data_IF_506144251369
#
_entry.id   IF_506144251369
#
_cell.length_a   1.000
_cell.length_b   1.000
_cell.length_c   1.000
_cell.angle_alpha   90.00
_cell.angle_beta   90.00
_cell.angle_gamma   90.00
#
_symmetry.space_group_name_H-M   'P 1'
#
loop_
_entity.id
_entity.type
_entity.pdbx_description
1 polymer ?
#
# COMPACT_ATOMS: atom_id res chain seq x y z
N UNK A 1 36.73 -11.60 -15.47
CA UNK A 1 35.37 -12.82 -14.33
C UNK A 1 35.73 -13.41 -13.80
N UNK A 2 35.74 -13.64 -12.65
CA UNK A 2 35.95 -14.82 -11.76
C UNK A 2 35.54 -16.71 -12.10
N UNK A 3 36.09 -17.39 -12.07
CA UNK A 3 35.59 -18.65 -12.49
C UNK A 3 34.46 -19.22 -12.27
N UNK A 4 34.21 -18.39 -10.87
CA UNK A 4 32.40 -19.24 -10.69
C UNK A 4 31.27 -17.80 -11.32
N UNK A 5 31.80 -17.18 -11.43
CA UNK A 5 30.47 -16.00 -12.27
C UNK A 5 30.80 -16.49 -13.95
N UNK A 6 31.58 -17.08 -14.29
CA UNK A 6 31.90 -17.78 -15.51
C UNK A 6 31.11 -18.79 -15.79
N UNK A 7 31.00 -20.00 -14.77
CA UNK A 7 30.37 -21.01 -14.80
C UNK A 7 28.80 -20.47 -14.56
N UNK A 8 28.51 -19.60 -13.66
CA UNK A 8 27.30 -19.18 -13.76
C UNK A 8 26.01 -18.52 -14.74
N UNK A 9 27.30 -17.71 -15.38
CA UNK A 9 27.25 -16.77 -16.71
C UNK A 9 26.68 -18.04 -17.90
N UNK A 10 27.31 -19.19 -17.46
CA UNK A 10 27.02 -20.44 -18.48
C UNK A 10 25.40 -20.67 -18.29
N UNK A 11 25.58 -21.08 -17.26
CA UNK A 11 23.86 -21.52 -16.92
C UNK A 11 23.10 -20.46 -17.57
N UNK A 12 23.34 -19.24 -17.23
CA UNK A 12 22.19 -18.08 -17.72
C UNK A 12 22.34 -18.48 -19.29
N UNK A 13 23.52 -18.57 -20.02
CA UNK A 13 23.59 -18.59 -21.23
C UNK A 13 22.65 -19.59 -21.72
N UNK A 14 22.84 -20.77 -21.02
CA UNK A 14 21.77 -21.90 -21.43
C UNK A 14 20.29 -21.91 -21.29
N UNK A 15 20.20 -21.08 -20.34
CA UNK A 15 18.72 -20.98 -19.85
C UNK A 15 18.19 -19.76 -21.12
N UNK A 16 18.93 -18.88 -21.85
CA UNK A 16 18.63 -18.32 -22.92
C UNK A 16 18.51 -18.36 -24.27
N UNK A 17 19.12 -19.92 -24.18
CA UNK A 17 19.02 -20.63 -25.41
C UNK A 17 18.30 -21.61 -25.52
N UNK A 18 17.42 -21.75 -24.47
CA UNK A 18 16.51 -22.76 -24.30
C UNK A 18 14.81 -21.53 -24.40
N UNK A 19 14.65 -20.58 -24.07
CA UNK A 19 13.40 -19.44 -23.36
C UNK A 19 13.36 -18.78 -24.50
N UNK A 20 14.69 -18.98 -25.76
CA UNK A 20 13.99 -17.81 -26.96
C UNK A 20 14.99 -16.52 -26.50
N UNK A 21 15.59 -16.07 -25.51
CA UNK A 21 15.99 -14.77 -25.02
C UNK A 21 16.25 -14.65 -23.45
N UNK A 22 16.92 -13.95 -23.10
CA UNK A 22 17.58 -13.50 -21.82
C UNK A 22 16.94 -11.69 -21.20
N UNK A 23 16.49 -11.53 -20.42
CA UNK A 23 16.27 -9.94 -20.01
C UNK A 23 17.35 -9.63 -19.05
N UNK A 24 17.50 -8.22 -19.29
CA UNK A 24 18.37 -7.42 -18.93
C UNK A 24 18.24 -7.77 -17.37
N UNK A 25 17.28 -7.51 -16.52
CA UNK A 25 17.28 -7.30 -15.27
C UNK A 25 17.48 -8.86 -14.28
N UNK A 26 17.31 -10.38 -15.28
CA UNK A 26 17.78 -11.05 -14.72
C UNK A 26 19.63 -11.30 -14.75
N UNK A 27 20.17 -10.66 -15.73
CA UNK A 27 21.64 -10.79 -15.79
C UNK A 27 21.61 -9.79 -14.54
N UNK A 28 21.27 -8.51 -14.17
CA UNK A 28 21.72 -7.48 -13.41
C UNK A 28 21.47 -8.31 -12.08
N UNK A 29 20.38 -9.54 -11.78
CA UNK A 29 20.08 -9.86 -10.26
C UNK A 29 20.99 -11.14 -10.15
N UNK A 30 21.40 -11.46 -11.27
CA UNK A 30 22.39 -12.85 -10.75
C UNK A 30 23.95 -12.01 -10.74
N UNK A 31 24.11 -11.04 -11.14
CA UNK A 31 25.39 -10.54 -10.49
C UNK A 31 25.32 -9.76 -9.66
N UNK A 32 24.44 -9.25 -8.85
CA UNK A 32 24.26 -8.56 -7.90
C UNK A 32 24.11 -10.42 -6.54
N UNK A 33 23.26 -10.92 -7.12
CA UNK A 33 23.38 -12.29 -6.31
C UNK A 33 24.87 -12.83 -5.59
N UNK A 34 25.57 -12.37 -6.91
CA UNK A 34 27.01 -13.29 -6.94
C UNK A 34 27.76 -11.75 -6.27
N UNK A 35 27.54 -10.84 -5.79
CA UNK A 35 28.46 -10.12 -5.17
C UNK A 35 28.86 -9.50 -6.01
N UNK A 36 28.92 -9.40 -7.49
CA UNK A 36 30.00 -9.36 -8.21
C UNK A 36 29.55 -8.19 -9.25
N UNK A 37 28.56 -7.45 -9.16
CA UNK A 37 27.91 -6.59 -10.33
C UNK A 37 29.12 -5.46 -10.70
N UNK A 38 29.23 -4.95 -11.74
CA UNK A 38 30.25 -3.80 -11.90
C UNK A 38 29.85 -3.63 -13.59
N UNK A 39 29.80 -2.33 -13.82
CA UNK A 39 29.14 -1.99 -14.86
C UNK A 39 30.47 -2.71 -16.13
N UNK A 40 31.90 -3.44 -15.96
CA UNK A 40 32.61 -4.25 -16.87
C UNK A 40 32.08 -5.61 -16.57
N UNK A 41 31.64 -5.85 -15.78
CA UNK A 41 30.78 -7.54 -15.96
C UNK A 41 30.01 -7.56 -16.35
N UNK A 42 29.03 -6.42 -16.30
CA UNK A 42 27.55 -6.23 -17.16
C UNK A 42 27.92 -6.79 -18.18
N UNK A 43 29.07 -5.66 -19.01
CA UNK A 43 29.27 -5.60 -20.13
C UNK A 43 30.09 -6.98 -20.91
N UNK A 44 30.51 -7.29 -20.33
CA UNK A 44 31.24 -8.60 -20.71
C UNK A 44 30.22 -9.68 -20.46
N UNK A 45 29.25 -9.89 -19.80
CA UNK A 45 28.04 -10.97 -19.96
C UNK A 45 27.08 -10.34 -21.54
N UNK A 46 27.01 -9.13 -21.54
CA UNK A 46 26.10 -8.79 -22.83
C UNK A 46 27.03 -9.17 -24.21
N UNK A 47 28.32 -9.02 -24.11
CA UNK A 47 28.87 -9.07 -25.32
C UNK A 47 28.37 -10.86 -25.29
N UNK A 48 29.38 -11.94 -24.63
CA UNK A 48 28.67 -13.34 -24.64
C UNK A 48 27.74 -13.77 -24.81
N UNK A 49 25.95 -12.84 -24.91
CA UNK A 49 25.04 -12.62 -25.44
C UNK A 49 25.01 -12.76 -26.53
N UNK A 50 25.32 -12.01 -27.18
CA UNK A 50 25.65 -11.14 -28.40
C UNK A 50 26.42 -12.06 -29.40
N UNK A 51 27.68 -12.80 -28.42
CA UNK A 51 28.42 -13.82 -29.41
C UNK A 51 27.71 -15.17 -29.40
N UNK A 52 27.03 -16.28 -28.93
CA UNK A 52 26.31 -16.96 -28.44
C UNK A 52 24.77 -16.68 -29.18
N UNK A 53 24.26 -15.75 -30.03
CA UNK A 53 23.08 -14.98 -30.66
C UNK A 53 21.82 -15.41 -29.62
N UNK A 54 22.29 -15.30 -28.36
CA UNK A 54 20.55 -14.95 -27.75
C UNK A 54 20.07 -13.83 -27.72
N UNK A 55 18.39 -13.71 -27.66
CA UNK A 55 18.18 -12.47 -27.75
C UNK A 55 17.82 -12.07 -26.31
N UNK A 56 18.61 -10.82 -26.46
CA UNK A 56 18.59 -9.99 -25.38
C UNK A 56 17.28 -9.15 -25.29
N UNK A 57 16.43 -9.65 -24.05
CA UNK A 57 14.91 -8.74 -23.99
C UNK A 57 15.39 -7.99 -22.76
N UNK A 58 15.08 -6.74 -23.27
CA UNK A 58 15.54 -5.31 -23.00
C UNK A 58 14.44 -5.10 -22.22
N UNK A 59 14.46 -5.22 -20.77
CA UNK A 59 12.81 -4.78 -19.76
C UNK A 59 12.37 -3.42 -20.06
N UNK A 60 11.74 -3.27 -20.96
CA UNK A 60 10.72 -1.90 -21.08
C UNK A 60 11.11 -1.01 -19.97
N UNK A 61 10.92 -0.05 -19.77
CA UNK A 61 10.24 1.01 -18.52
C UNK A 61 9.24 0.50 -18.22
N UNK A 62 7.98 0.65 -19.18
CA UNK A 62 6.84 -0.28 -19.49
C UNK A 62 6.75 -1.06 -18.88
N UNK A 63 7.51 -2.64 -18.83
CA UNK A 63 7.50 -3.71 -18.11
C UNK A 63 7.56 -3.46 -16.65
N UNK A 64 6.78 -3.69 -15.96
CA UNK A 64 7.55 -4.11 -14.26
C UNK A 64 7.96 -4.44 -13.68
N UNK A 65 9.29 -5.06 -14.24
CA UNK A 65 10.00 -5.74 -13.17
C UNK A 65 10.67 -4.87 -12.53
N UNK A 66 10.16 -5.26 -10.99
CA UNK A 66 10.47 -4.54 -10.10
C UNK A 66 11.78 -5.55 -9.94
N UNK A 67 13.19 -4.63 -10.19
CA UNK A 67 14.52 -4.98 -9.58
C UNK A 67 14.32 -5.27 -8.50
N UNK A 68 14.44 -6.16 -7.98
CA UNK A 68 15.05 -6.73 -6.08
C UNK A 68 16.11 -7.75 -5.99
N UNK A 69 16.83 -6.27 -5.42
CA UNK A 69 18.35 -6.61 -5.17
C UNK A 69 18.40 -7.74 -3.67
N UNK A 70 18.67 -8.64 -4.16
CA UNK A 70 17.96 -10.05 -2.75
C UNK A 70 19.52 -9.97 -2.24
N UNK A 71 20.40 -9.04 -2.06
CA UNK A 71 21.83 -8.90 -1.45
C UNK A 71 21.11 -7.89 -0.36
N UNK A 72 20.35 -6.98 -0.62
CA UNK A 72 19.49 -6.15 0.61
C UNK A 72 18.68 -6.52 1.37
N UNK A 73 17.93 -8.02 1.34
CA UNK A 73 17.47 -9.10 1.93
C UNK A 73 17.79 -9.16 3.51
N UNK A 74 17.70 -8.37 4.74
CA UNK A 74 17.95 -9.16 5.52
C UNK A 74 17.45 -9.39 6.88
N UNK A 75 17.06 -11.13 6.88
CA UNK A 75 16.24 -12.00 7.67
C UNK A 75 16.54 -12.53 8.19
N UNK A 76 16.42 -12.39 10.09
CA UNK A 76 17.14 -13.00 11.41
C UNK A 76 15.77 -13.92 11.58
N UNK A 77 16.23 -15.23 11.97
CA UNK A 77 15.82 -16.25 12.04
C UNK A 77 15.50 -16.21 13.83
N UNK A 78 14.69 -16.19 14.45
CA UNK A 78 14.75 -15.91 16.24
C UNK A 78 13.50 -17.45 16.90
N UNK A 79 13.96 -18.38 17.51
CA UNK A 79 13.09 -18.77 18.39
C UNK A 79 13.00 -18.37 19.95
N UNK A 80 11.71 -18.52 20.48
CA UNK A 80 11.35 -17.55 21.91
C UNK A 80 10.35 -18.44 22.15
N UNK A 81 10.69 -18.68 23.34
CA UNK A 81 9.26 -19.43 24.12
C UNK A 81 8.35 -18.72 24.18
N UNK A 82 6.96 -18.80 24.46
CA UNK A 82 5.66 -18.54 24.81
C UNK A 82 5.97 -17.73 26.09
N UNK A 83 6.21 -18.30 27.30
CA UNK A 83 6.99 -17.42 28.48
C UNK A 83 7.34 -16.21 27.97
N UNK A 84 8.37 -15.83 27.41
CA UNK A 84 9.30 -14.92 26.57
C UNK A 84 8.24 -13.83 25.44
N UNK A 85 7.30 -14.22 25.09
CA UNK A 85 6.36 -13.84 24.36
C UNK A 85 5.63 -13.24 25.14
N UNK A 86 4.74 -13.84 25.85
CA UNK A 86 3.69 -13.45 27.08
C UNK A 86 4.58 -11.88 27.84
N UNK A 87 5.93 -12.15 28.31
CA UNK A 87 6.70 -10.84 29.16
C UNK A 87 6.60 -9.49 27.77
N UNK A 88 7.01 -10.05 26.88
CA UNK A 88 6.92 -9.00 25.72
C UNK A 88 6.12 -8.14 25.55
N UNK A 89 4.86 -8.74 25.54
CA UNK A 89 3.45 -8.57 25.28
C UNK A 89 2.63 -7.42 26.28
N UNK A 90 3.25 -8.34 27.51
CA UNK A 90 2.86 -7.65 29.11
C UNK A 90 3.53 -5.92 29.42
N UNK A 91 4.95 -6.25 28.96
CA UNK A 91 5.67 -4.92 29.10
C UNK A 91 5.12 -4.15 27.69
N UNK A 92 4.45 -4.21 26.57
CA UNK A 92 4.27 -3.35 24.91
C UNK A 92 5.37 -3.55 24.53
N UNK A 93 6.26 -4.36 24.41
CA UNK A 93 6.90 -4.06 23.48
C UNK A 93 7.07 -5.35 21.90
N UNK A 94 5.59 -5.49 22.00
CA UNK A 94 5.08 -5.89 21.15
C UNK A 94 3.97 -4.97 21.00
N UNK A 95 3.49 -4.86 19.60
CA UNK A 95 3.05 -3.87 19.13
C UNK A 95 1.24 -4.89 18.75
N UNK A 96 0.69 -4.68 19.47
CA UNK A 96 -1.05 -5.54 19.50
C UNK A 96 -1.75 -4.19 18.38
N UNK A 97 -1.66 -3.03 18.88
CA UNK A 97 -2.73 -2.13 18.89
C UNK A 97 -2.06 -1.52 17.40
N UNK A 98 -2.07 -2.25 16.16
CA UNK A 98 -2.29 -1.88 15.08
C UNK A 98 -3.42 -1.29 14.24
N UNK A 99 -3.70 0.22 14.72
CA UNK A 99 -4.41 1.32 13.74
C UNK A 99 -5.69 0.33 12.54
N UNK A 100 -4.68 -0.47 12.13
CA UNK A 100 -4.64 -1.32 10.65
C UNK A 100 -5.67 -2.10 11.13
N UNK A 101 -5.41 -3.08 12.04
CA UNK A 101 -6.02 -4.04 12.15
C UNK A 101 -7.29 -4.21 13.55
N UNK A 102 -8.01 -3.30 13.49
CA UNK A 102 -9.51 -2.80 14.08
C UNK A 102 -9.80 -3.90 14.97
N UNK A 103 -10.26 -5.28 14.59
CA UNK A 103 -10.44 -6.31 15.09
C UNK A 103 -9.80 -7.01 15.57
N UNK A 104 -9.15 -6.54 16.85
CA UNK A 104 -8.43 -7.51 17.44
C UNK A 104 -9.24 -8.75 17.68
N UNK A 105 -8.77 -9.91 17.56
CA UNK A 105 -9.98 -11.16 17.34
C UNK A 105 -10.72 -11.51 16.41
N UNK A 106 -9.85 -12.00 15.14
CA UNK A 106 -11.08 -12.20 13.99
C UNK A 106 -11.05 -13.80 14.17
N UNK A 107 -10.38 -14.62 14.62
CA UNK A 107 -10.37 -15.92 14.89
C UNK A 107 -11.70 -16.43 15.83
N UNK A 108 -12.29 -17.45 16.05
CA UNK A 108 -13.34 -17.84 16.37
C UNK A 108 -12.69 -18.93 17.95
N UNK A 109 -13.42 -18.26 19.04
CA UNK A 109 -12.79 -18.96 19.74
C UNK A 109 -12.51 -21.29 19.94
N UNK A 110 -13.11 -21.14 18.63
CA UNK A 110 -12.54 -23.03 18.43
C UNK A 110 -11.42 -22.82 17.67
N UNK A 111 -11.09 -21.86 16.73
CA UNK A 111 -9.59 -21.52 16.08
C UNK A 111 -8.47 -21.08 16.85
N UNK A 112 -8.95 -20.28 17.56
CA UNK A 112 -8.15 -19.75 18.95
C UNK A 112 -7.25 -21.09 20.11
N UNK A 113 -8.51 -21.73 20.31
CA UNK A 113 -8.68 -23.32 21.15
C UNK A 113 -7.63 -23.99 20.52
N UNK A 114 -7.81 -24.15 18.95
CA UNK A 114 -6.75 -25.90 18.11
C UNK A 114 -5.56 -24.91 18.39
N UNK A 115 -5.28 -23.19 18.34
CA UNK A 115 -3.51 -22.79 18.69
C UNK A 115 -2.91 -23.55 20.48
N UNK A 116 -4.04 -23.53 21.15
CA UNK A 116 -3.36 -24.08 22.46
C UNK A 116 -3.64 -25.24 22.61
N UNK A 117 -4.37 -25.89 21.92
CA UNK A 117 -4.62 -27.29 21.80
C UNK A 117 -3.33 -28.13 21.18
N UNK A 118 -2.80 -27.61 20.20
CA UNK A 118 -1.10 -27.03 19.18
C UNK A 118 -0.49 -27.53 20.27
N UNK A 119 0.09 -26.34 21.12
CA UNK A 119 0.71 -26.51 22.27
C UNK A 119 0.98 -27.58 23.05
N UNK A 120 -0.62 -27.74 23.93
CA UNK A 120 -0.31 -29.01 25.15
C UNK A 120 0.19 -30.06 24.29
N UNK A 121 -0.54 -30.68 23.13
CA UNK A 121 0.13 -31.52 22.26
C UNK A 121 1.95 -31.86 21.61
N UNK A 122 2.59 -30.52 21.75
CA UNK A 122 3.76 -30.19 20.55
C UNK A 122 3.44 -30.25 19.99
N UNK A 123 2.58 -29.93 19.08
CA UNK A 123 2.36 -29.44 17.31
C UNK A 123 3.69 -28.33 17.19
N UNK A 124 4.08 -28.42 16.12
CA UNK A 124 4.42 -27.03 15.21
C UNK A 124 3.88 -26.06 14.89
N UNK A 125 4.06 -24.89 15.39
CA UNK A 125 3.20 -23.52 14.97
C UNK A 125 3.81 -23.14 13.73
N UNK A 126 3.19 -22.93 12.95
CA UNK A 126 3.85 -21.73 11.77
C UNK A 126 4.59 -20.40 12.32
N UNK A 127 5.61 -20.02 11.98
CA UNK A 127 6.59 -19.06 11.94
C UNK A 127 5.79 -17.31 11.46
N UNK A 128 6.19 -16.76 12.52
CA UNK A 128 5.09 -15.56 12.53
C UNK A 128 6.37 -14.59 12.12
N UNK A 129 6.07 -13.32 11.23
CA UNK A 129 6.87 -12.29 11.07
C UNK A 129 6.85 -11.03 11.18
N UNK A 130 7.76 -9.78 11.29
CA UNK A 130 7.97 -8.66 12.06
C UNK A 130 9.24 -8.22 11.47
N UNK A 131 8.78 -6.71 11.59
CA UNK A 131 9.49 -5.64 11.22
C UNK A 131 10.20 -5.32 12.62
N UNK A 132 11.73 -5.59 12.66
CA UNK A 132 12.34 -5.11 13.24
C UNK A 132 13.09 -3.76 13.17
N UNK A 133 13.08 -2.43 12.99
CA UNK A 133 13.33 -1.53 12.78
C UNK A 133 13.51 -0.93 14.27
N UNK A 134 12.67 -1.22 14.82
CA UNK A 134 12.65 -0.64 16.61
C UNK A 134 13.05 -2.02 17.37
N UNK A 135 14.46 -2.39 17.56
CA UNK A 135 14.57 -3.29 18.37
C UNK A 135 14.05 -3.56 19.79
N UNK A 136 13.61 -2.63 20.34
CA UNK A 136 12.53 -2.48 21.85
C UNK A 136 11.36 -2.68 21.57
N UNK A 137 10.44 -2.62 20.68
CA UNK A 137 9.12 -2.30 19.92
C UNK A 137 8.92 -2.98 18.82
N UNK A 138 8.67 -4.40 18.62
CA UNK A 138 8.60 -4.88 17.41
C UNK A 138 7.40 -4.93 17.06
N UNK A 139 7.02 -4.56 15.44
CA UNK A 139 5.67 -4.66 14.50
C UNK A 139 5.50 -5.57 14.12
N UNK A 140 4.59 -5.82 14.05
CA UNK A 140 3.74 -7.06 13.78
C UNK A 140 3.18 -7.23 11.84
N UNK A 141 4.38 -8.34 11.12
CA UNK A 141 3.56 -8.17 9.49
C UNK A 141 2.90 -9.53 9.58
N UNK A 142 3.15 -10.74 9.94
CA UNK A 142 2.16 -11.78 10.21
C UNK A 142 2.16 -12.41 11.40
N UNK A 143 0.87 -13.14 12.17
CA UNK A 143 0.39 -13.57 13.29
C UNK A 143 0.02 -12.84 14.45
N UNK A 144 -1.18 -12.05 13.66
CA UNK A 144 -1.37 -11.27 15.16
C UNK A 144 -2.21 -11.79 15.76
N UNK A 145 -3.23 -12.84 14.98
CA UNK A 145 -4.13 -13.32 15.92
C UNK A 145 -3.84 -14.80 16.55
N UNK A 146 -2.31 -15.49 16.21
CA UNK A 146 -1.99 -15.57 17.30
C UNK A 146 -1.46 -15.03 18.42
N UNK A 147 -1.08 -13.77 17.85
CA UNK A 147 -0.02 -13.27 19.46
C UNK A 147 -1.40 -12.72 20.30
N UNK A 148 -2.61 -12.33 19.57
CA UNK A 148 -3.96 -12.29 20.10
C UNK A 148 -4.48 -13.19 21.37
N UNK A 149 -4.31 -14.42 20.54
CA UNK A 149 -5.07 -15.41 20.99
C UNK A 149 -4.03 -16.30 22.65
N UNK A 150 -2.54 -16.05 22.51
CA UNK A 150 -1.91 -16.13 23.56
C UNK A 150 -2.03 -15.13 24.74
N UNK A 151 -2.64 -13.86 24.48
CA UNK A 151 -2.26 -12.33 25.06
C UNK A 151 -3.95 -12.27 25.94
N UNK A 152 -5.11 -12.77 25.22
CA UNK A 152 -6.29 -13.34 25.41
C UNK A 152 -6.38 -14.44 26.78
N UNK A 153 -5.81 -15.30 26.31
CA UNK A 153 -5.33 -16.47 27.27
C UNK A 153 -5.42 -16.29 28.33
N UNK A 154 -3.82 -15.91 27.96
CA UNK A 154 -2.92 -16.38 29.22
C UNK A 154 -2.60 -15.56 30.07
N UNK A 155 -2.45 -13.92 29.89
CA UNK A 155 -2.79 -12.64 30.42
C UNK A 155 -4.03 -12.20 30.85
N UNK A 156 -5.06 -12.07 29.64
CA UNK A 156 -6.54 -11.48 29.94
C UNK A 156 -7.24 -12.17 30.60
N UNK A 157 -7.30 -13.27 30.31
CA UNK A 157 -8.20 -14.25 30.73
C UNK A 157 -9.67 -14.20 30.47
N UNK A 158 -9.69 -14.03 28.95
CA UNK A 158 -11.15 -13.26 28.53
C UNK A 158 -11.63 -14.86 28.46
N UNK A 159 -11.47 -16.08 28.04
CA UNK A 159 -11.86 -17.13 27.36
C UNK A 159 -11.74 -18.44 27.88
N UNK A 160 -12.43 -19.67 27.38
CA UNK A 160 -11.86 -20.59 28.29
C UNK A 160 -11.91 -21.60 26.51
N UNK A 161 -10.94 -22.74 26.48
CA UNK A 161 -10.93 -23.93 25.47
C UNK A 161 -12.25 -24.48 25.20
N UNK A 162 -12.32 -24.08 23.78
CA UNK A 162 -13.57 -24.59 23.28
C UNK A 162 -13.81 -25.30 21.35
N UNK A 163 -14.32 -26.63 21.71
CA UNK A 163 -13.94 -27.40 20.68
C UNK A 163 -12.59 -27.90 20.03
N UNK A 164 -11.99 -28.24 20.91
CA UNK A 164 -11.01 -29.15 21.27
C UNK A 164 -10.95 -30.37 20.17
N UNK A 165 -9.98 -30.98 19.81
CA UNK A 165 -9.89 -32.07 18.72
C UNK A 165 -9.85 -33.65 19.29
N UNK A 166 -8.24 -33.55 19.80
CA UNK A 166 -7.89 -34.46 20.95
C UNK A 166 -7.92 -34.51 22.72
N UNK A 167 -8.03 -33.33 23.12
CA UNK A 167 -8.02 -32.85 24.33
C UNK A 167 -9.67 -32.31 24.99
N UNK A 168 -10.36 -33.32 24.87
CA UNK A 168 -12.10 -32.58 24.64
C UNK A 168 -12.31 -32.39 26.02
N UNK A 169 -11.93 -33.42 26.42
CA UNK A 169 -11.81 -33.36 28.23
C UNK A 169 -11.42 -32.04 28.71
N UNK A 170 -10.65 -31.28 28.31
CA UNK A 170 -10.56 -29.79 28.72
C UNK A 170 -11.08 -28.85 28.02
N UNK A 171 -11.81 -29.52 27.88
CA UNK A 171 -13.17 -27.80 26.80
C UNK A 171 -13.86 -27.65 28.83
N UNK A 172 -14.49 -25.71 27.97
CA UNK A 172 -14.52 -24.74 29.65
C UNK A 172 -13.56 -24.75 30.32
N UNK A 173 -12.00 -25.41 30.30
CA UNK A 173 -10.89 -24.90 31.39
C UNK A 173 -10.11 -23.95 30.71
N UNK A 174 -10.31 -23.16 31.48
CA UNK A 174 -8.88 -21.97 31.52
C UNK A 174 -7.56 -22.55 32.21
N UNK A 175 -6.14 -21.83 31.72
CA UNK A 175 -4.77 -21.58 31.41
C UNK A 175 -4.67 -22.70 33.15
N UNK A 176 -5.58 -22.20 34.31
CA UNK A 176 -4.93 -22.69 35.45
C UNK A 176 -5.98 -24.11 35.92
N UNK A 177 -6.94 -24.02 34.96
CA UNK A 177 -7.79 -25.47 35.30
C UNK A 177 -6.84 -26.52 34.54
N UNK A 178 -5.74 -26.32 34.05
CA UNK A 178 -4.79 -27.59 33.32
C UNK A 178 -4.29 -27.81 34.19
N UNK A 179 -3.97 -29.39 34.10
CA UNK A 179 -2.56 -29.91 34.70
C UNK A 179 -1.39 -29.32 34.36
N UNK A 180 -0.46 -29.22 35.55
CA UNK A 180 1.04 -28.59 35.23
C UNK A 180 1.64 -29.15 33.95
N UNK A 181 1.24 -30.52 33.92
CA UNK A 181 2.16 -30.83 32.56
C UNK A 181 1.80 -30.23 31.14
N UNK A 182 0.35 -29.84 31.06
CA UNK A 182 -0.10 -29.24 30.05
C UNK A 182 0.39 -27.52 29.91
N UNK A 183 0.16 -27.05 31.40
CA UNK A 183 0.52 -25.57 31.68
C UNK A 183 2.02 -25.63 30.93
N UNK A 184 3.12 -26.11 31.39
CA UNK A 184 4.40 -26.37 31.08
C UNK A 184 4.79 -26.48 29.61
N UNK A 185 3.98 -27.05 28.87
CA UNK A 185 3.98 -27.28 27.44
C UNK A 185 3.66 -25.91 26.72
N UNK A 186 3.05 -25.46 27.19
CA UNK A 186 2.12 -24.29 26.94
C UNK A 186 3.32 -22.92 27.02
N UNK A 187 3.90 -23.01 28.44
CA UNK A 187 4.66 -21.96 28.68
C UNK A 187 6.16 -21.77 27.59
N UNK A 188 6.51 -23.23 27.83
CA UNK A 188 8.09 -23.92 26.95
C UNK A 188 7.90 -23.95 25.44
N UNK A 189 6.61 -23.84 25.03
CA UNK A 189 6.50 -23.69 23.64
C UNK A 189 7.07 -22.60 23.06
N UNK A 190 8.32 -23.53 21.95
CA UNK A 190 8.78 -22.83 21.24
C UNK A 190 8.14 -22.35 19.70
N UNK A 191 8.48 -20.32 19.53
CA UNK A 191 7.58 -20.11 18.87
C UNK A 191 8.86 -19.40 17.54
N UNK A 192 8.90 -19.95 16.64
CA UNK A 192 10.16 -19.14 15.71
C UNK A 192 9.03 -17.94 15.12
N UNK A 193 10.35 -17.17 14.85
CA UNK A 193 9.81 -15.32 14.25
C UNK A 193 11.23 -15.82 13.56
N UNK A 194 10.39 -14.66 11.97
CA UNK A 194 11.71 -13.95 11.37
C UNK A 194 11.44 -12.48 11.31
N UNK A 195 12.59 -12.21 11.85
CA UNK A 195 13.07 -10.43 12.03
C UNK A 195 13.21 -9.92 10.74
N UNK A 196 12.46 -8.60 10.28
CA UNK A 196 13.45 -8.37 8.63
C UNK A 196 13.77 -7.11 9.56
N UNK A 197 15.01 -7.15 9.10
CA UNK A 197 16.13 -6.01 10.11
C UNK A 197 15.89 -4.89 8.89
N UNK A 198 16.16 -3.25 9.33
CA UNK A 198 15.66 -2.44 8.88
C UNK A 198 16.99 -1.73 7.74
N UNK A 199 17.76 -3.04 7.67
CA UNK A 199 18.84 -2.29 6.00
C UNK A 199 17.72 -2.89 4.89
N UNK A 200 16.80 -3.66 4.97
CA UNK A 200 15.72 -4.10 4.21
C UNK A 200 15.48 -3.04 3.25
N UNK A 201 15.32 -3.01 2.11
CA UNK A 201 14.40 -1.91 1.59
C UNK A 201 12.76 -2.09 1.65
N UNK A 202 12.52 -0.84 1.97
CA UNK A 202 11.10 -1.08 1.78
C UNK A 202 9.65 -1.72 1.26
N UNK A 203 10.83 -1.17 -0.61
CA UNK A 203 9.77 -1.93 -1.32
C UNK A 203 10.03 -3.64 -1.24
N UNK A 204 11.38 -3.70 -0.43
CA UNK A 204 11.12 -5.51 -0.61
C UNK A 204 10.38 -5.80 0.77
N UNK A 205 10.88 -5.15 2.08
CA UNK A 205 9.37 -5.18 3.15
C UNK A 205 8.17 -5.31 2.77
N UNK A 206 7.60 -4.61 1.91
CA UNK A 206 6.05 -4.16 0.77
C UNK A 206 5.91 -5.25 0.34
N UNK A 207 6.65 -5.96 -0.80
CA UNK A 207 6.41 -7.20 -1.41
C UNK A 207 6.55 -8.95 -0.48
N UNK A 208 7.46 -8.52 0.78
CA UNK A 208 7.66 -9.63 1.55
C UNK A 208 5.83 -9.72 2.63
N UNK A 209 5.23 -8.88 3.06
CA UNK A 209 4.28 -8.37 3.88
C UNK A 209 3.04 -8.84 2.73
N UNK A 210 3.27 -8.49 1.21
CA UNK A 210 2.05 -9.14 0.47
C UNK A 210 2.17 -10.57 0.20
N UNK A 211 2.89 -10.84 0.34
CA UNK A 211 3.74 -12.11 -0.21
C UNK A 211 3.05 -13.38 1.11
N UNK A 212 3.25 -13.04 2.36
CA UNK A 212 3.61 -13.78 3.23
C UNK A 212 2.08 -14.11 4.30
N UNK A 213 1.52 -12.56 3.73
CA UNK A 213 -0.31 -12.14 3.74
C UNK A 213 -0.70 -13.75 3.23
N UNK A 214 -1.12 -14.57 4.03
CA UNK A 214 -1.50 -15.78 4.26
C UNK A 214 -3.51 -15.65 3.42
N UNK A 215 -3.94 -16.85 3.09
CA UNK A 215 -5.15 -16.93 2.62
C UNK A 215 -6.05 -17.09 4.29
N UNK A 216 -7.25 -16.29 4.30
CA UNK A 216 -8.12 -15.82 5.39
C UNK A 216 -8.39 -14.61 5.78
N UNK A 217 -7.32 -13.62 6.13
CA UNK A 217 -7.52 -12.22 5.84
C UNK A 217 -7.05 -11.10 5.40
N UNK A 218 -6.74 -11.77 4.06
CA UNK A 218 -5.85 -10.86 3.11
C UNK A 218 -5.51 -9.16 3.01
N UNK A 219 -4.73 -8.63 3.47
CA UNK A 219 -4.75 -6.90 3.80
C UNK A 219 -4.58 -6.37 2.26
N UNK A 220 -5.53 -5.49 2.25
CA UNK A 220 -5.65 -4.48 1.16
C UNK A 220 -4.24 -3.96 0.96
N UNK A 221 -3.48 -3.31 -0.41
CA UNK A 221 -2.47 -2.56 -0.35
C UNK A 221 -2.41 -1.61 0.43
N UNK A 222 -3.24 -0.20 0.76
CA UNK A 222 -3.31 0.89 1.62
C UNK A 222 -3.10 0.00 3.24
N UNK A 223 -3.48 -0.79 3.70
CA UNK A 223 -3.74 -1.45 4.57
C UNK A 223 -2.10 -1.83 5.15
N UNK A 224 -1.54 -2.80 4.21
CA UNK A 224 0.04 -2.95 4.15
C UNK A 224 1.11 -1.61 4.38
N UNK A 225 0.12 -0.43 3.64
CA UNK A 225 1.03 0.64 3.57
C UNK A 225 1.02 1.46 4.74
N UNK A 226 -0.11 1.12 5.43
CA UNK A 226 -0.79 1.92 7.04
C UNK A 226 0.39 1.25 7.63
N UNK A 227 0.93 0.06 7.95
CA UNK A 227 1.30 -1.04 8.58
C UNK A 227 2.50 -0.34 8.54
N UNK A 228 3.40 -0.86 7.03
CA UNK A 228 4.92 -0.38 7.15
C UNK A 228 5.45 1.17 7.41
N UNK A 229 4.60 2.52 7.06
CA UNK A 229 4.78 3.45 6.84
C UNK A 229 4.61 4.17 7.81
N UNK A 230 3.72 3.99 9.19
CA UNK A 230 3.65 4.62 10.29
C UNK A 230 4.28 5.98 11.04
N UNK A 231 3.81 6.84 10.70
CA UNK A 231 4.74 8.34 10.69
C UNK A 231 3.82 9.55 10.99
N UNK A 232 4.22 10.55 10.16
CA UNK A 232 3.59 11.42 10.00
C UNK A 232 2.48 11.33 8.74
N UNK A 233 2.84 10.23 7.81
CA UNK A 233 1.98 10.32 6.84
C UNK A 233 0.97 9.41 6.82
N UNK A 234 1.05 8.59 8.13
CA UNK A 234 -0.50 7.63 7.85
C UNK A 234 -1.55 8.68 9.03
N UNK A 235 -0.89 9.79 9.48
CA UNK A 235 -1.62 10.66 10.85
C UNK A 235 -2.45 11.74 9.91
N UNK A 236 -1.30 12.32 8.83
CA UNK A 236 -2.19 13.31 7.98
C UNK A 236 -2.84 12.51 6.63
N UNK A 237 -2.63 11.26 6.31
CA UNK A 237 -3.78 10.37 5.72
C UNK A 237 -5.07 10.37 6.73
N UNK A 238 -4.72 9.76 7.59
CA UNK A 238 -5.99 9.83 8.71
C UNK A 238 -6.66 11.14 8.92
N UNK A 239 -6.66 12.37 9.15
CA UNK A 239 -7.01 13.51 10.02
C UNK A 239 -7.60 13.93 8.54
N UNK A 240 -7.38 14.04 7.40
CA UNK A 240 -8.14 14.69 5.97
C UNK A 240 -9.32 13.52 5.65
N UNK A 241 -8.76 12.55 5.60
CA UNK A 241 -10.07 11.05 5.25
C UNK A 241 -10.89 10.80 6.32
N UNK A 242 -11.12 11.52 7.72
CA UNK A 242 -11.81 11.48 8.89
C UNK A 242 -12.61 12.85 8.50
N UNK A 243 -11.92 13.74 8.32
CA UNK A 243 -12.73 15.16 8.42
C UNK A 243 -14.00 14.98 7.67
N UNK A 244 -14.94 15.93 8.07
CA UNK A 244 -16.36 16.19 8.12
C UNK A 244 -16.27 16.29 6.27
N UNK A 245 -15.69 17.75 5.98
CA UNK A 245 -15.57 17.67 4.66
C UNK A 245 -15.26 17.37 3.76
N UNK A 246 -14.75 16.09 3.76
CA UNK A 246 -14.10 14.90 2.81
C UNK A 246 -15.61 13.64 3.13
N UNK A 247 -16.40 13.65 4.55
CA UNK A 247 -17.48 12.60 4.43
C UNK A 247 -18.55 13.76 4.10
N UNK A 248 -18.77 14.70 3.96
CA UNK A 248 -19.54 15.51 2.93
C UNK A 248 -19.23 15.47 1.51
N UNK A 249 -18.40 15.64 1.26
CA UNK A 249 -17.89 15.74 -0.46
C UNK A 249 -18.03 14.60 -0.88
N UNK A 250 -17.68 13.58 -0.17
CA UNK A 250 -17.96 11.80 -0.82
C UNK A 250 -19.24 11.29 -0.14
N UNK A 251 -20.24 12.19 0.49
CA UNK A 251 -21.31 11.53 1.11
C UNK A 251 -21.39 10.52 1.69
N UNK A 252 -19.77 10.04 2.42
CA UNK A 252 -20.00 8.68 3.58
C UNK A 252 -19.99 7.98 2.68
N UNK A 253 -19.65 7.69 1.41
CA UNK A 253 -19.52 6.39 0.65
C UNK A 253 -18.35 5.62 -0.07
N UNK A 254 -17.39 6.37 0.73
CA UNK A 254 -15.95 5.26 0.96
C UNK A 254 -15.90 5.10 2.10
N UNK A 255 -15.86 3.67 1.88
CA UNK A 255 -15.19 2.74 3.10
C UNK A 255 -14.31 2.71 3.93
N UNK A 256 -14.42 3.31 4.82
CA UNK A 256 -12.69 3.33 5.82
C UNK A 256 -12.08 2.22 6.60
N UNK A 257 -13.54 0.91 6.57
CA UNK A 257 -13.06 -0.42 7.39
C UNK A 257 -11.79 -0.63 6.70
N UNK A 258 -11.52 -0.62 5.55
CA UNK A 258 -10.57 -1.40 4.80
C UNK A 258 -9.16 -0.41 3.98
N UNK A 259 -9.83 0.83 4.78
CA UNK A 259 -8.66 2.29 4.52
C UNK A 259 -8.76 2.58 3.26
N UNK A 260 -9.93 2.68 2.55
CA UNK A 260 -10.65 3.21 0.71
C UNK A 260 -10.33 4.17 0.64
N UNK A 261 -10.72 5.32 1.48
CA UNK A 261 -10.80 6.32 2.43
C UNK A 261 -9.40 7.02 2.34
N UNK A 262 -8.37 6.53 3.04
CA UNK A 262 -6.30 6.77 2.79
C UNK A 262 -5.99 6.47 1.41
N UNK A 263 -6.21 5.31 1.10
CA UNK A 263 -5.57 5.37 -0.27
C UNK A 263 -5.98 6.76 -1.02
N UNK A 264 -7.54 7.06 -1.17
CA UNK A 264 -7.94 7.74 -1.77
C UNK A 264 -7.47 9.58 -1.86
N UNK A 265 -7.49 9.88 -0.54
CA UNK A 265 -6.24 10.88 0.28
C UNK A 265 -5.06 10.70 -0.56
N UNK A 266 -4.35 9.49 -0.58
CA UNK A 266 -3.27 9.56 -0.67
C UNK A 266 -2.97 9.37 -1.91
N UNK A 267 -3.68 9.14 -3.08
CA UNK A 267 -3.32 9.22 -4.57
C UNK A 267 -3.43 11.06 -5.09
N UNK A 268 -4.63 11.47 -4.84
CA UNK A 268 -4.53 12.98 -4.54
C UNK A 268 -2.90 13.66 -4.47
N UNK A 269 -2.80 13.44 -2.68
CA UNK A 269 -1.59 14.22 -2.68
C UNK A 269 -0.14 13.59 -3.35
N UNK A 270 -0.18 12.16 -4.17
CA UNK A 270 1.12 11.65 -4.32
C UNK A 270 1.26 12.18 -5.58
N UNK A 271 -0.30 12.35 -6.96
CA UNK A 271 -0.69 13.24 -7.52
C UNK A 271 0.04 14.92 -7.47
N UNK A 272 -0.38 14.93 -6.37
CA UNK A 272 -0.37 16.55 -6.67
C UNK A 272 1.71 17.26 -5.76
N UNK A 273 2.17 16.39 -5.37
CA UNK A 273 3.38 16.52 -4.48
C UNK A 273 4.67 15.45 -5.36
N UNK A 274 4.51 14.70 -5.88
CA UNK A 274 4.97 14.13 -6.81
C UNK A 274 5.01 14.00 -7.69
N UNK A 275 4.06 14.85 -8.56
CA UNK A 275 3.64 14.60 -9.98
C UNK A 275 3.49 13.27 -10.70
N UNK A 276 3.10 13.55 -12.33
CA UNK A 276 2.61 12.11 -13.12
C UNK A 276 4.15 11.98 -13.58
N UNK A 277 5.07 12.05 -13.64
CA UNK A 277 6.16 11.82 -14.10
C UNK A 277 6.73 10.98 -13.21
N UNK A 278 6.49 11.19 -11.75
CA UNK A 278 6.73 9.97 -10.71
C UNK A 278 6.52 8.59 -10.99
N UNK A 279 4.92 8.55 -11.74
CA UNK A 279 4.12 7.49 -12.02
C UNK A 279 4.86 6.42 -13.24
N UNK A 280 5.28 7.45 -14.35
CA UNK A 280 5.72 6.70 -15.54
C UNK A 280 6.45 5.12 -15.83
N UNK A 281 6.86 5.19 -14.95
CA UNK A 281 7.76 4.08 -14.65
C UNK A 281 7.62 2.85 -13.18
N UNK A 282 6.48 3.42 -12.65
CA UNK A 282 6.03 3.01 -11.47
C UNK A 282 4.93 1.81 -11.40
N UNK A 283 4.36 0.81 -10.83
CA UNK A 283 2.96 0.19 -10.58
C UNK A 283 2.62 1.58 -9.40
N UNK A 284 1.29 1.55 -9.54
CA UNK A 284 1.12 2.05 -8.20
C UNK A 284 1.13 2.10 -7.35
N UNK A 285 1.41 0.54 -6.68
CA UNK A 285 1.86 0.35 -4.93
C UNK A 285 3.24 1.29 -5.00
N UNK A 286 4.16 1.00 -6.34
CA UNK A 286 5.53 1.80 -5.75
C UNK A 286 5.16 3.19 -5.54
N UNK A 287 4.77 3.97 -6.24
CA UNK A 287 4.19 5.49 -6.53
C UNK A 287 3.68 5.66 -5.26
N UNK A 288 2.81 5.21 -4.56
CA UNK A 288 2.34 5.89 -3.12
C UNK A 288 2.70 5.21 -1.93
N UNK A 289 3.46 4.08 -1.92
CA UNK A 289 5.15 3.81 -1.19
C UNK A 289 5.48 5.07 -0.97
N UNK A 290 6.31 5.38 -2.63
CA UNK A 290 6.77 6.43 -2.09
C UNK A 290 6.52 7.82 -2.23
N UNK A 291 4.92 8.37 -1.83
CA UNK A 291 4.26 9.17 -1.19
C UNK A 291 4.29 8.99 0.03
N UNK A 292 3.95 8.02 0.76
CA UNK A 292 4.26 7.55 2.24
C UNK A 292 5.64 7.91 2.81
N UNK A 293 6.64 7.67 1.63
CA UNK A 293 8.18 7.70 2.85
C UNK A 293 8.38 9.03 2.52
N UNK A 294 7.95 10.23 1.14
CA UNK A 294 8.37 11.68 1.16
C UNK A 294 7.35 12.08 2.37
N UNK A 295 5.69 11.66 2.81
CA UNK A 295 5.21 13.04 3.67
C UNK A 295 5.67 12.17 4.94
N UNK A 296 6.68 11.11 5.51
CA UNK A 296 7.31 10.85 6.52
C UNK A 296 8.19 11.42 6.76
N UNK A 297 9.03 11.83 6.14
CA UNK A 297 10.42 12.99 5.94
C UNK A 297 9.90 14.62 5.98
N UNK A 298 8.85 15.15 5.90
CA UNK A 298 8.16 16.71 5.58
C UNK A 298 8.61 17.35 7.36
N UNK A 299 8.54 18.24 7.16
CA UNK A 299 8.30 19.22 8.37
C UNK A 299 6.91 19.08 8.84
N UNK A 300 6.26 19.46 10.57
CA UNK A 300 5.31 19.73 10.66
C UNK A 300 4.21 21.03 10.04
N UNK A 301 4.96 21.98 9.86
CA UNK A 301 4.50 23.20 9.03
C UNK A 301 4.07 22.61 7.68
N UNK A 302 5.35 22.15 6.73
CA UNK A 302 4.66 21.48 5.39
C UNK A 302 3.33 20.84 5.66
N UNK A 303 3.21 19.81 6.74
CA UNK A 303 1.99 18.91 6.61
C UNK A 303 1.04 19.67 7.04
N UNK A 304 1.16 20.87 7.81
CA UNK A 304 -0.36 21.84 7.67
C UNK A 304 -0.56 22.65 6.75
N UNK A 305 0.36 22.84 6.15
CA UNK A 305 -0.13 23.76 4.88
C UNK A 305 -0.63 22.53 3.61
N UNK A 306 -0.16 21.51 3.87
CA UNK A 306 -0.71 20.47 2.92
C UNK A 306 -2.53 19.82 2.96
N UNK A 307 -2.70 20.49 4.53
CA UNK A 307 -4.01 20.50 5.11
C UNK A 307 -5.02 21.88 4.35
N UNK A 308 -4.26 22.38 4.99
CA UNK A 308 -4.93 24.19 4.22
C UNK A 308 -5.12 24.21 2.45
N UNK A 309 -4.00 23.76 1.76
CA UNK A 309 -4.41 23.40 0.20
C UNK A 309 -5.51 22.37 0.13
N UNK A 310 -5.59 21.08 1.00
CA UNK A 310 -6.02 19.64 0.94
C UNK A 310 -8.20 20.65 0.90
N UNK A 311 -7.93 20.96 2.12
CA UNK A 311 -9.33 21.75 2.40
C UNK A 311 -9.85 22.47 1.28
N UNK A 312 -9.19 23.41 0.72
CA UNK A 312 -9.39 24.68 0.19
C UNK A 312 -9.93 23.94 -1.46
N UNK A 313 -9.04 22.86 -1.86
CA UNK A 313 -9.34 22.30 -2.44
C UNK A 313 -10.52 21.56 -2.38
N UNK A 314 -10.81 20.66 -1.79
CA UNK A 314 -12.26 20.17 -1.55
C UNK A 314 -12.98 20.90 -1.73
N UNK A 315 -13.32 22.10 -0.69
CA UNK A 315 -14.29 23.33 -0.38
C UNK A 315 -14.35 23.61 -2.07
N UNK A 316 -13.54 23.74 -3.10
CA UNK A 316 -13.87 23.90 -4.41
C UNK A 316 -14.78 23.10 -5.52
N UNK A 317 -14.33 21.97 -4.89
CA UNK A 317 -14.99 20.70 -6.06
C UNK A 317 -16.30 20.89 -5.56
N UNK A 318 -16.52 20.48 -3.68
CA UNK A 318 -18.02 20.34 -3.59
C UNK A 318 -18.80 21.94 -3.70
N UNK A 319 -18.08 23.00 -3.66
CA UNK A 319 -18.82 24.10 -3.80
C UNK A 319 -19.75 23.67 -5.78
N UNK A 320 -18.59 23.62 -6.67
CA UNK A 320 -18.81 23.32 -7.78
C UNK A 320 -20.18 22.50 -7.92
N UNK A 321 -19.79 20.89 -7.25
CA UNK A 321 -20.41 19.43 -7.67
C UNK A 321 -21.62 19.17 -7.00
N UNK A 322 -21.55 19.73 -5.16
CA UNK A 322 -22.38 19.38 -4.71
C UNK A 322 -22.06 18.08 -3.54
N UNK A 323 -23.24 17.34 -3.85
CA UNK A 323 -23.25 15.14 -3.52
C UNK A 323 -22.63 15.03 -4.77
N UNK A 324 -22.57 15.62 -5.85
CA UNK A 324 -21.85 14.88 -7.08
C UNK A 324 -20.63 14.53 -7.14
N UNK A 325 -19.97 15.74 -5.99
CA UNK A 325 -18.61 15.75 -6.24
C UNK A 325 -17.96 13.93 -6.17
N UNK A 326 -16.62 13.91 -7.27
CA UNK A 326 -16.08 12.64 -7.64
C UNK A 326 -16.79 11.71 -8.57
N UNK A 327 -18.01 12.14 -9.09
CA UNK A 327 -18.79 10.97 -9.75
C UNK A 327 -18.92 11.10 -11.04
N UNK A 328 -19.35 10.25 -11.67
CA UNK A 328 -19.64 10.41 -12.94
C UNK A 328 -20.79 10.99 -13.25
N UNK A 329 -21.02 12.14 -14.03
CA UNK A 329 -22.55 12.55 -14.33
C UNK A 329 -22.36 12.69 -15.77
N UNK A 330 -24.14 12.17 -16.26
CA UNK A 330 -24.74 11.81 -17.52
C UNK A 330 -25.77 12.73 -18.07
N UNK A 331 -25.69 13.04 -18.97
CA UNK A 331 -26.77 14.06 -19.73
C UNK A 331 -28.28 13.56 -19.78
N UNK A 332 -28.37 11.93 -19.95
CA UNK A 332 -29.96 11.41 -19.84
C UNK A 332 -29.92 11.23 -18.10
N UNK A 333 -29.32 11.15 -17.26
CA UNK A 333 -29.41 11.09 -16.14
C UNK A 333 -29.14 11.45 -15.23
N UNK A 334 -28.80 12.75 -15.05
CA UNK A 334 -28.09 13.85 -14.45
C UNK A 334 -28.46 13.77 -12.49
N UNK A 335 -29.51 13.25 -12.44
CA UNK A 335 -30.02 12.90 -11.10
C UNK A 335 -29.24 11.96 -10.50
N UNK A 336 -28.76 10.54 -11.48
CA UNK A 336 -28.35 9.35 -10.67
C UNK A 336 -27.34 9.70 -10.35
N UNK A 337 -27.14 9.29 -8.18
CA UNK A 337 -25.85 9.20 -7.98
C UNK A 337 -24.82 8.41 -8.06
N UNK A 338 -24.09 8.14 -9.22
CA UNK A 338 -23.16 7.23 -9.46
C UNK A 338 -22.26 6.73 -8.19
N UNK A 339 -21.15 5.80 -8.17
CA UNK A 339 -20.36 5.62 -7.27
C UNK A 339 -19.28 6.62 -7.54
N UNK A 340 -18.64 6.82 -5.92
CA UNK A 340 -17.49 7.33 -6.14
C UNK A 340 -16.30 7.14 -7.01
N UNK A 341 -15.61 7.66 -7.84
CA UNK A 341 -14.52 7.35 -8.37
C UNK A 341 -13.37 8.00 -7.93
N UNK A 342 -12.55 7.51 -7.66
CA UNK A 342 -10.97 7.83 -7.17
C UNK A 342 -10.24 8.56 -7.70
N UNK A 343 -10.45 7.98 -9.48
CA UNK A 343 -9.49 8.65 -10.19
C UNK A 343 -9.85 10.02 -10.54
N UNK A 344 -11.22 10.28 -10.48
CA UNK A 344 -12.02 11.52 -10.64
C UNK A 344 -11.61 12.67 -9.24
N UNK A 345 -11.50 12.00 -8.56
CA UNK A 345 -11.16 12.47 -7.12
C UNK A 345 -9.61 13.30 -7.19
N UNK A 346 -9.04 12.16 -7.56
CA UNK A 346 -6.99 12.71 -7.52
C UNK A 346 -7.06 14.05 -9.03
N UNK A 347 -8.12 13.57 -9.79
CA UNK A 347 -7.76 14.65 -10.93
C UNK A 347 -8.58 15.87 -10.85
N UNK A 348 -9.50 16.31 -9.88
CA UNK A 348 -9.96 17.20 -9.98
C UNK A 348 -9.90 17.90 -8.57
N UNK A 349 -9.42 17.46 -7.78
CA UNK A 349 -8.48 17.81 -6.45
C UNK A 349 -6.96 18.53 -6.74
N UNK A 350 -6.15 17.63 -7.57
CA UNK A 350 -5.06 18.53 -8.31
C UNK A 350 -5.16 19.43 -8.91
N UNK A 351 -6.83 19.57 -9.71
CA UNK A 351 -6.68 20.51 -10.82
C UNK A 351 -7.14 22.24 -10.02
N UNK A 352 -8.12 21.80 -9.17
CA UNK A 352 -8.14 22.75 -8.27
C UNK A 352 -7.33 23.79 -7.01
N UNK A 353 -6.18 22.94 -7.15
CA UNK A 353 -5.23 22.74 -5.98
C UNK A 353 -4.24 23.82 -6.82
N UNK A 354 -3.76 23.61 -7.99
CA UNK A 354 -2.73 24.61 -8.54
C UNK A 354 -3.87 25.68 -8.62
N UNK A 355 -4.46 26.34 -8.38
CA UNK A 355 -5.20 27.63 -8.35
C UNK A 355 -4.76 28.65 -7.12
N UNK A 356 -5.46 29.94 -7.48
CA UNK A 356 -4.75 30.85 -6.77
C UNK A 356 -6.24 30.79 -6.25
N UNK A 357 -6.77 31.55 -4.96
CA UNK A 357 -8.35 31.33 -4.09
C UNK A 357 -8.82 32.30 -4.75
N UNK A 358 -8.95 33.24 -5.84
CA UNK A 358 -9.67 33.72 -6.77
C UNK A 358 -10.21 33.04 -7.59
N UNK A 359 -9.65 32.66 -8.36
CA UNK A 359 -9.44 31.39 -9.28
C UNK A 359 -10.46 30.09 -8.99
N UNK A 360 -10.16 29.98 -8.24
CA UNK A 360 -11.44 29.21 -7.43
C UNK A 360 -12.70 29.68 -7.02
N UNK A 361 -12.58 30.83 -6.85
CA UNK A 361 -14.12 31.53 -6.54
C UNK A 361 -14.58 31.73 -8.26
N UNK A 362 -14.22 32.16 -8.73
CA UNK A 362 -14.26 31.73 -10.16
C UNK A 362 -15.38 30.62 -10.47
N UNK A 363 -14.48 29.55 -10.49
CA UNK A 363 -14.75 28.25 -10.72
C UNK A 363 -16.22 27.73 -10.12
N UNK A 364 -16.39 28.45 -8.75
CA UNK A 364 -17.60 28.56 -7.62
C UNK A 364 -18.51 29.18 -8.70
N UNK A 365 -18.61 30.26 -8.44
CA UNK A 365 -19.40 30.94 -9.35
C UNK A 365 -19.87 30.42 -10.64
N UNK A 366 -18.68 29.69 -11.65
CA UNK A 366 -19.26 29.35 -13.33
C UNK A 366 -19.55 27.92 -13.07
N UNK A 367 -19.96 27.35 -12.02
CA UNK A 367 -20.43 25.77 -11.73
C UNK A 367 -20.65 25.05 -12.64
N UNK A 368 -22.17 26.10 -13.64
CA UNK A 368 -22.93 25.83 -14.21
C UNK A 368 -21.86 25.23 -15.82
N UNK A 369 -20.91 26.00 -16.08
CA UNK A 369 -20.70 25.89 -16.92
C UNK A 369 -19.68 24.93 -17.07
N UNK A 370 -18.66 24.63 -15.36
CA UNK A 370 -17.45 23.65 -15.33
C UNK A 370 -18.06 22.27 -15.98
N UNK A 371 -19.77 22.18 -14.74
CA UNK A 371 -20.62 21.07 -14.46
C UNK A 371 -21.02 20.34 -16.32
N UNK A 372 -21.06 21.53 -17.37
CA UNK A 372 -21.78 21.13 -18.62
C UNK A 372 -20.13 21.08 -19.27
N UNK A 373 -19.61 21.50 -19.38
CA UNK A 373 -18.06 20.58 -19.72
C UNK A 373 -17.70 19.93 -19.66
N UNK A 374 -17.96 19.28 -17.78
CA UNK A 374 -17.36 18.02 -17.30
C UNK A 374 -18.09 16.91 -17.95
N UNK A 375 -19.53 17.24 -18.12
CA UNK A 375 -20.44 15.90 -18.51
C UNK A 375 -20.48 15.92 -19.81
N UNK A 376 -19.96 17.14 -21.10
CA UNK A 376 -19.47 16.82 -22.71
C UNK A 376 -18.72 16.00 -22.53
N UNK A 377 -17.34 16.11 -22.09
CA UNK A 377 -16.27 15.10 -21.75
C UNK A 377 -16.40 13.69 -21.42
N UNK A 378 -17.82 13.50 -20.57
CA UNK A 378 -18.06 12.57 -20.11
C UNK A 378 -18.70 11.19 -20.88
N UNK A 379 -19.69 12.27 -21.78
CA UNK A 379 -20.31 11.79 -22.59
C UNK A 379 -20.38 11.69 -24.39
N UNK A 380 -19.15 12.44 -24.40
CA UNK A 380 -18.36 12.48 -25.90
C UNK A 380 -17.94 11.17 -26.15
N UNK A 381 -17.52 10.87 -27.40
CA UNK A 381 -16.85 9.55 -27.87
C UNK A 381 -15.25 10.05 -27.31
N UNK A 382 -14.93 10.74 -26.15
CA UNK A 382 -14.25 10.93 -25.98
C UNK A 382 -12.70 9.82 -25.39
N UNK A 383 -12.27 10.02 -24.99
CA UNK A 383 -11.18 8.84 -24.29
C UNK A 383 -11.28 8.92 -22.57
N UNK A 384 -11.65 10.13 -22.22
CA UNK A 384 -11.88 10.58 -20.79
C UNK A 384 -13.02 9.41 -20.10
N UNK A 385 -13.95 9.08 -20.47
CA UNK A 385 -14.63 8.55 -19.62
C UNK A 385 -13.76 6.95 -19.98
N UNK A 386 -13.03 6.42 -20.70
CA UNK A 386 -12.08 5.01 -20.28
C UNK A 386 -10.92 5.27 -19.67
N UNK A 387 -10.13 6.40 -19.42
CA UNK A 387 -9.56 7.11 -19.29
C UNK A 387 -9.43 6.97 -17.50
N UNK A 388 -10.60 7.30 -16.77
CA UNK A 388 -11.32 7.41 -15.51
C UNK A 388 -11.43 6.16 -14.85
N UNK A 389 -11.23 5.12 -15.85
CA UNK A 389 -11.99 3.66 -15.48
C UNK A 389 -9.95 2.81 -15.74
N UNK A 390 -9.04 3.08 -16.04
CA UNK A 390 -7.97 2.34 -16.63
C UNK A 390 -6.70 3.01 -15.51
N UNK A 391 -6.21 2.13 -15.11
CA UNK A 391 -5.03 2.07 -14.28
C UNK A 391 -3.57 2.62 -15.56
N UNK A 392 -3.80 2.72 -16.10
CA UNK A 392 -2.53 2.92 -16.71
C UNK A 392 -1.74 4.23 -17.36
N UNK A 393 -0.27 4.37 -17.06
CA UNK A 393 -0.11 5.52 -17.25
C UNK A 393 -0.70 6.85 -18.13
N UNK A 394 -0.80 6.32 -19.45
CA UNK A 394 -1.22 7.35 -20.56
C UNK A 394 -2.66 7.65 -20.07
N UNK A 395 -3.59 6.89 -19.54
CA UNK A 395 -4.89 6.97 -18.73
C UNK A 395 -4.77 8.28 -17.97
N UNK A 396 -3.99 8.21 -16.70
CA UNK A 396 -3.44 8.69 -15.59
C UNK A 396 -3.27 10.06 -16.07
N UNK A 397 -2.66 10.56 -17.48
CA UNK A 397 -2.20 12.01 -17.93
C UNK A 397 -3.02 12.19 -18.44
N UNK A 398 -3.72 11.65 -19.34
CA UNK A 398 -5.04 12.38 -19.98
C UNK A 398 -6.21 12.89 -19.17
N UNK A 399 -6.27 12.09 -18.10
CA UNK A 399 -7.73 12.31 -17.69
C UNK A 399 -7.32 13.60 -16.36
N UNK A 400 -5.79 13.91 -15.99
CA UNK A 400 -5.57 15.22 -15.72
C UNK A 400 -5.36 16.66 -16.91
N UNK A 401 -4.74 16.26 -17.99
CA UNK A 401 -5.01 17.02 -18.94
C UNK A 401 -6.43 17.29 -19.02
N UNK A 402 -7.37 16.56 -19.22
CA UNK A 402 -8.89 17.02 -19.67
C UNK A 402 -9.38 17.34 -18.29
N UNK A 403 -9.34 17.44 -17.28
CA UNK A 403 -9.88 18.40 -16.15
C UNK A 403 -8.90 19.39 -16.25
N UNK A 404 -7.95 19.81 -16.42
CA UNK A 404 -6.93 21.16 -16.94
C UNK A 404 -7.14 21.91 -17.68
N UNK A 405 -7.73 21.55 -19.06
CA UNK A 405 -8.40 22.05 -20.27
C UNK A 405 -9.60 22.61 -19.55
N UNK A 406 -10.55 21.83 -18.85
CA UNK A 406 -11.98 22.39 -18.73
C UNK A 406 -11.87 23.11 -17.81
N UNK A 407 -10.92 23.36 -16.84
CA UNK A 407 -10.53 24.47 -15.92
C UNK A 407 -9.96 25.88 -16.51
N UNK A 408 -9.25 25.85 -17.36
CA UNK A 408 -8.82 26.25 -18.35
C UNK A 408 -9.59 27.38 -19.04
N UNK A 409 -10.61 26.33 -19.68
CA UNK A 409 -11.73 27.16 -20.61
C UNK A 409 -12.76 27.85 -19.68
N UNK A 410 -13.01 27.76 -18.33
CA UNK A 410 -13.71 28.54 -17.58
C UNK A 410 -13.23 29.65 -17.10
N UNK A 411 -11.90 29.70 -17.01
CA UNK A 411 -10.94 30.55 -16.48
C UNK A 411 -10.84 32.01 -17.83
N UNK A 412 -10.42 31.12 -19.05
CA UNK A 412 -10.09 32.26 -20.07
C UNK A 412 -11.70 32.61 -20.54
N UNK A 413 -12.69 32.42 -20.53
CA UNK A 413 -13.30 32.92 -20.76
C UNK A 413 -13.78 34.24 -20.44
N UNK A 414 -13.02 34.50 -19.35
CA UNK A 414 -12.75 35.81 -18.62
C UNK A 414 -11.96 36.62 -19.28
N UNK A 415 -10.97 36.31 -20.16
CA UNK A 415 -9.99 37.39 -21.09
C UNK A 415 -10.76 37.72 -22.12
N UNK A 416 -11.71 37.93 -22.23
CA UNK A 416 -12.63 38.55 -23.49
C UNK A 416 -11.58 40.10 -24.24
N UNK A 417 -11.04 40.49 -25.24
CA UNK A 417 -10.08 41.44 -25.39
C UNK A 417 -10.85 43.03 -25.10
N UNK A 418 -10.41 43.56 -24.96
CA UNK A 418 -10.66 45.00 -24.54
C UNK A 418 -10.44 45.66 -26.16
N UNK A 419 -11.49 45.77 -26.47
CA UNK A 419 -11.72 46.59 -27.72
C UNK A 419 -11.32 47.57 -27.31
N UNK A 420 -10.01 48.21 -27.79
CA UNK A 420 -9.48 49.19 -28.27
C UNK A 420 -10.88 49.77 -29.31
N UNK A 421 -11.64 50.46 -29.29
CA UNK A 421 -12.30 51.33 -29.93
C UNK A 421 -11.42 52.96 -29.51
N UNK A 422 -10.95 52.95 -31.44
CA UNK A 422 -10.36 54.11 -31.93
C UNK A 422 -9.80 53.88 -32.92
#
# INVERSE_FOLDING_TARGET
MEKLVREEVGKLLSVGKENGGIRTTTIMQLLNDLREYSDEQYEEILNLIEEEKINLIVDSTEARTTFLDSSKISIVSKTLSVETIVKKLKYGEIDLDTDFQRKRSLWSDNVKSQLIESLMIQLPIPPMYFDARNTNKWQIIDGLQRLCTLNEFLIEKKWKLTGLEYLTDYNNCAMEDLPRIYQRRIEEGQLTFYLILPETPEEVKYSLFKRINTPGLRLEPQEIRHALFQGKATKLLQDLAESKEFCDATNNDVASSRMQDREMVLRYLALHYLGEEAYRNRSIDEYLNAAMVFFNKQTDEFIEDCKKLYFKSLACVYGIFGKYSFRRISKVRRNDLKPINTALFESWMNGVAQLSDDDRKILIEKKETVQNLYIDELDKKSSFYSDIGSGKYRSFVRRNETIQRIIREVLNENTEPAFEKF
#
